data_IF_158658034124
#
_entry.id   IF_158658034124
#
_cell.length_a   1.000
_cell.length_b   1.000
_cell.length_c   1.000
_cell.angle_alpha   90.00
_cell.angle_beta   90.00
_cell.angle_gamma   90.00
#
_symmetry.space_group_name_H-M   'P 1'
#
loop_
_entity.id
_entity.type
_entity.pdbx_description
1 polymer ?
#
# COMPACT_ATOMS: atom_id res chain seq x y z
N UNK A 1 36.72 1.54 -14.79
CA UNK A 1 36.08 1.46 -13.65
C UNK A 1 35.01 0.39 -13.58
N UNK A 2 35.19 -0.34 -12.68
CA UNK A 2 33.92 -2.01 -12.40
C UNK A 2 33.02 -1.41 -12.00
N UNK A 3 31.73 -1.90 -13.29
CA UNK A 3 30.46 -1.93 -12.65
C UNK A 3 30.24 -3.63 -11.78
N UNK A 4 29.94 -2.99 -10.90
CA UNK A 4 29.67 -4.08 -9.21
C UNK A 4 27.66 -4.51 -9.78
N UNK A 5 28.25 -5.72 -10.38
CA UNK A 5 27.16 -6.62 -10.14
C UNK A 5 26.32 -7.12 -8.89
N UNK A 6 25.42 -6.45 -8.54
CA UNK A 6 24.72 -7.88 -7.34
C UNK A 6 24.60 -8.63 -7.45
N UNK A 7 25.18 -9.69 -7.08
CA UNK A 7 24.49 -11.04 -7.34
C UNK A 7 23.06 -11.42 -6.55
N UNK A 8 21.85 -11.76 -7.02
CA UNK A 8 20.79 -12.42 -6.84
C UNK A 8 21.20 -13.51 -6.25
N UNK A 9 20.76 -13.15 -4.65
CA UNK A 9 21.09 -14.89 -4.12
C UNK A 9 19.14 -15.61 -3.70
N UNK A 10 19.67 -16.41 -4.92
CA UNK A 10 17.81 -17.69 -4.71
C UNK A 10 17.74 -18.00 -3.50
N UNK A 11 16.44 -18.14 -3.19
CA UNK A 11 15.81 -18.56 -2.55
C UNK A 11 16.29 -20.23 -2.23
N UNK A 12 17.64 -20.62 -2.02
CA UNK A 12 17.50 -22.47 -1.98
C UNK A 12 17.03 -22.49 -1.26
N UNK A 13 16.43 -24.06 -1.63
CA UNK A 13 15.58 -24.73 -0.58
C UNK A 13 16.80 -26.19 -0.06
N UNK A 14 17.30 -26.97 0.68
CA UNK A 14 18.32 -28.06 0.62
C UNK A 14 17.37 -29.10 -0.29
N UNK A 15 17.59 -29.99 -1.11
CA UNK A 15 16.76 -31.31 -1.49
C UNK A 15 17.31 -32.44 -0.60
N UNK A 16 15.97 -32.44 -0.41
CA UNK A 16 15.71 -34.19 0.76
C UNK A 16 15.37 -34.64 -0.64
N UNK A 17 15.90 -36.30 -0.58
CA UNK A 17 15.45 -37.08 -1.28
C UNK A 17 14.95 -37.90 -0.95
N UNK A 18 12.88 -37.66 -1.45
CA UNK A 18 12.15 -38.95 -1.12
C UNK A 18 11.49 -39.46 -2.33
N UNK A 19 11.46 -40.60 -2.41
CA UNK A 19 11.63 -41.51 -3.66
C UNK A 19 10.19 -41.16 -4.58
N UNK A 20 9.75 -41.03 -5.60
CA UNK A 20 9.04 -41.11 -6.39
C UNK A 20 7.57 -42.24 -5.99
N UNK A 21 6.34 -41.50 -5.65
CA UNK A 21 5.03 -41.83 -5.98
C UNK A 21 4.45 -40.57 -7.09
N UNK A 22 4.08 -41.56 -8.25
CA UNK A 22 3.23 -40.62 -9.37
C UNK A 22 1.88 -40.75 -8.87
N UNK A 23 1.40 -39.60 -8.69
CA UNK A 23 -0.15 -39.09 -8.52
C UNK A 23 -0.16 -37.41 -9.46
N UNK A 24 -1.40 -37.69 -10.34
CA UNK A 24 -1.66 -37.09 -11.57
C UNK A 24 -1.43 -35.38 -11.24
N UNK A 25 -0.42 -34.83 -12.28
CA UNK A 25 -0.51 -33.29 -12.33
C UNK A 25 -1.49 -32.82 -13.04
N UNK A 26 -2.49 -32.41 -12.31
CA UNK A 26 -3.69 -31.73 -12.47
C UNK A 26 -3.24 -29.88 -13.12
N UNK A 27 -3.32 -30.29 -14.73
CA UNK A 27 -3.47 -29.47 -15.29
C UNK A 27 -3.74 -27.69 -14.88
N UNK A 28 -3.97 -26.71 -14.02
CA UNK A 28 -3.90 -25.63 -13.89
C UNK A 28 -4.21 -24.98 -15.09
N UNK A 29 -5.44 -25.35 -15.39
CA UNK A 29 -6.48 -24.47 -16.43
C UNK A 29 -6.14 -22.87 -16.56
N UNK A 30 -5.45 -22.27 -17.30
CA UNK A 30 -4.85 -20.74 -17.13
C UNK A 30 -6.20 -19.84 -17.43
N UNK A 31 -6.38 -19.73 -16.12
CA UNK A 31 -7.18 -18.34 -16.11
C UNK A 31 -6.37 -17.08 -16.29
N UNK A 32 -6.11 -16.60 -17.42
CA UNK A 32 -5.33 -15.20 -17.83
C UNK A 32 -5.35 -14.25 -16.59
N UNK A 33 -4.38 -14.32 -15.60
CA UNK A 33 -4.18 -13.01 -14.86
C UNK A 33 -4.00 -11.58 -14.94
N UNK A 34 -5.69 -11.14 -16.00
CA UNK A 34 -5.14 -9.56 -16.43
C UNK A 34 -4.80 -8.93 -15.08
N UNK A 35 -4.31 -8.26 -15.21
CA UNK A 35 -4.14 -6.75 -14.27
C UNK A 35 -5.18 -6.18 -14.75
N UNK A 36 -6.34 -6.17 -13.16
CA UNK A 36 -7.46 -4.90 -13.46
C UNK A 36 -6.64 -3.66 -13.93
N UNK A 37 -7.55 -3.51 -14.48
CA UNK A 37 -7.34 -2.38 -15.39
C UNK A 37 -7.76 -0.77 -14.21
N UNK A 38 -7.51 0.27 -13.89
CA UNK A 38 -7.30 0.91 -12.76
C UNK A 38 -8.78 1.74 -13.80
N UNK A 39 -9.79 1.48 -12.74
CA UNK A 39 -10.84 2.35 -12.92
C UNK A 39 -11.15 3.66 -13.23
N UNK A 40 -11.52 4.45 -13.71
CA UNK A 40 -11.36 5.57 -13.87
C UNK A 40 -12.15 6.64 -14.17
N UNK A 41 -12.34 7.70 -13.61
CA UNK A 41 -13.41 8.83 -13.70
C UNK A 41 -13.31 9.44 -13.84
N UNK A 42 -13.98 11.27 -14.47
CA UNK A 42 -13.62 12.35 -14.67
C UNK A 42 -14.91 13.22 -13.59
N UNK A 43 -13.88 14.19 -13.06
CA UNK A 43 -14.11 15.15 -12.59
C UNK A 43 -14.25 16.00 -13.11
N UNK A 44 -15.56 16.92 -13.67
CA UNK A 44 -15.52 17.84 -14.87
C UNK A 44 -15.08 19.74 -14.32
N UNK A 45 -15.93 19.25 -12.81
CA UNK A 45 -15.64 20.71 -11.32
C UNK A 45 -15.17 20.53 -10.32
N UNK A 46 -15.22 20.96 -10.03
CA UNK A 46 -15.00 21.04 -8.35
C UNK A 46 -15.80 20.73 -7.17
N UNK A 47 -17.28 21.15 -7.64
CA UNK A 47 -18.65 20.61 -7.08
C UNK A 47 -18.71 19.24 -6.89
N UNK A 48 -18.11 18.56 -7.89
CA UNK A 48 -18.26 17.17 -8.28
C UNK A 48 -17.85 16.29 -6.71
N UNK A 49 -16.82 16.64 -6.41
CA UNK A 49 -16.23 16.35 -5.20
C UNK A 49 -17.28 15.89 -3.75
N UNK A 50 -18.65 16.69 -4.10
CA UNK A 50 -19.63 16.60 -3.12
C UNK A 50 -21.20 16.18 -3.86
N UNK A 51 -21.32 15.71 -4.73
CA UNK A 51 -22.55 15.46 -5.76
C UNK A 51 -22.45 14.13 -5.49
N UNK A 52 -23.90 13.21 -4.98
CA UNK A 52 -23.58 12.30 -4.09
C UNK A 52 -23.70 10.82 -5.48
N UNK A 53 -24.11 11.74 -6.78
CA UNK A 53 -23.66 10.28 -7.99
C UNK A 53 -22.10 10.10 -8.02
N UNK A 54 -21.61 11.09 -7.93
CA UNK A 54 -19.96 11.26 -8.00
C UNK A 54 -19.42 10.63 -6.73
N UNK A 55 -19.89 10.78 -5.91
CA UNK A 55 -19.42 10.60 -4.41
C UNK A 55 -19.72 8.63 -4.11
N UNK A 56 -20.99 8.29 -4.73
CA UNK A 56 -21.33 6.98 -4.34
C UNK A 56 -20.19 6.33 -5.82
N UNK A 57 -20.17 6.98 -6.85
CA UNK A 57 -19.20 6.16 -7.75
C UNK A 57 -18.08 5.90 -7.67
N UNK A 58 -17.66 7.35 -6.74
CA UNK A 58 -15.70 6.66 -5.74
C UNK A 58 -15.89 5.68 -4.80
N UNK A 59 -16.83 6.07 -3.99
CA UNK A 59 -17.30 5.02 -2.91
C UNK A 59 -17.34 3.38 -3.62
N UNK A 60 -18.01 3.40 -4.04
CA UNK A 60 -18.28 1.89 -4.91
C UNK A 60 -16.76 1.43 -5.70
N UNK A 61 -16.11 2.08 -6.09
CA UNK A 61 -14.38 1.83 -6.45
C UNK A 61 -13.80 1.18 -5.51
N UNK A 62 -13.68 2.16 -4.69
CA UNK A 62 -13.36 1.93 -3.29
C UNK A 62 -13.63 0.53 -2.79
N UNK A 63 -14.53 0.61 -2.47
CA UNK A 63 -15.18 -0.98 -2.05
C UNK A 63 -14.96 -2.05 -2.90
N UNK A 64 -15.02 -2.08 -4.32
CA UNK A 64 -15.12 -3.33 -5.15
C UNK A 64 -13.62 -3.04 -5.59
N UNK A 65 -12.75 -2.50 -6.34
CA UNK A 65 -11.55 -2.73 -6.57
C UNK A 65 -10.49 -2.16 -5.37
N UNK A 66 -11.03 -1.30 -5.08
CA UNK A 66 -9.89 -0.91 -4.10
C UNK A 66 -9.02 -0.23 -4.77
N UNK A 67 -8.78 0.29 -6.05
CA UNK A 67 -7.93 1.02 -6.35
C UNK A 67 -9.18 2.18 -7.31
N UNK A 68 -9.00 3.60 -7.53
CA UNK A 68 -9.58 4.34 -8.80
C UNK A 68 -8.30 5.48 -9.22
N UNK A 69 -8.70 5.66 -10.35
CA UNK A 69 -7.78 7.44 -10.87
C UNK A 69 -8.80 7.58 -11.19
N UNK A 70 -8.91 9.38 -10.73
CA UNK A 70 -9.57 10.18 -10.72
C UNK A 70 -8.90 11.50 -11.64
N UNK A 71 -9.24 11.87 -13.20
CA UNK A 71 -9.02 12.67 -13.89
C UNK A 71 -9.77 14.18 -13.89
N UNK A 72 -9.01 15.56 -12.77
CA UNK A 72 -9.65 16.54 -13.12
C UNK A 72 -9.62 17.55 -14.47
N UNK A 73 -10.70 17.76 -14.70
CA UNK A 73 -11.21 18.81 -15.82
C UNK A 73 -10.82 20.03 -15.81
N UNK A 74 -10.20 20.21 -14.58
CA UNK A 74 -9.55 21.52 -14.02
C UNK A 74 -8.69 21.64 -13.01
N UNK A 75 -8.40 22.82 -13.34
CA UNK A 75 -7.02 23.61 -12.50
C UNK A 75 -7.08 23.26 -10.39
N UNK A 76 -6.50 23.08 -9.76
CA UNK A 76 -6.86 22.82 -8.76
C UNK A 76 -5.46 21.85 -7.62
N UNK A 77 -4.58 23.54 -7.73
CA UNK A 77 -3.41 23.54 -6.87
C UNK A 77 -3.40 23.48 -5.55
N UNK A 78 -4.57 23.51 -4.77
CA UNK A 78 -4.49 23.71 -3.60
C UNK A 78 -5.16 22.36 -3.38
N UNK A 79 -5.68 21.66 -3.81
CA UNK A 79 -5.89 19.94 -3.85
C UNK A 79 -7.65 20.14 -3.12
N UNK A 80 -8.25 21.20 -3.45
CA UNK A 80 -9.62 21.79 -2.38
C UNK A 80 -10.79 20.66 -3.33
N UNK A 81 -10.55 19.69 -4.49
CA UNK A 81 -11.60 18.86 -4.75
C UNK A 81 -11.24 17.40 -4.02
N UNK A 82 -9.86 17.06 -4.02
CA UNK A 82 -9.53 16.02 -2.63
C UNK A 82 -10.16 16.60 -1.70
N UNK A 83 -9.94 17.72 -0.65
CA UNK A 83 -9.92 17.81 0.37
C UNK A 83 -11.55 17.61 0.47
N UNK A 84 -12.74 17.88 -0.34
CA UNK A 84 -13.88 18.03 0.02
C UNK A 84 -14.40 16.42 -0.72
N UNK A 85 -13.61 15.96 -1.33
CA UNK A 85 -14.24 14.07 -1.66
C UNK A 85 -13.70 13.57 -0.45
N UNK A 86 -12.95 13.96 -0.11
CA UNK A 86 -12.89 13.11 1.69
C UNK A 86 -13.74 13.31 2.63
N UNK A 87 -14.00 14.53 3.07
CA UNK A 87 -15.03 15.12 3.33
C UNK A 87 -16.54 14.49 3.43
N UNK A 88 -16.80 14.62 2.04
CA UNK A 88 -17.37 14.25 1.39
C UNK A 88 -18.17 12.33 1.44
N UNK A 89 -17.22 11.29 1.40
CA UNK A 89 -17.39 10.31 1.27
C UNK A 89 -17.26 9.66 2.94
N UNK A 90 -17.28 10.97 3.90
CA UNK A 90 -17.16 10.76 5.38
C UNK A 90 -18.56 11.02 5.74
N UNK A 91 -19.20 12.14 4.85
CA UNK A 91 -20.72 12.39 5.29
C UNK A 91 -21.60 11.63 4.55
N UNK A 92 -21.17 10.84 3.71
CA UNK A 92 -22.25 10.34 2.55
C UNK A 92 -22.19 8.98 3.11
N UNK A 93 -20.87 8.43 3.21
CA UNK A 93 -20.56 6.64 3.03
C UNK A 93 -19.97 6.03 4.44
N UNK A 94 -19.72 7.12 5.73
CA UNK A 94 -19.33 6.25 6.77
C UNK A 94 -17.80 6.39 6.66
N UNK A 95 -16.83 6.64 6.17
CA UNK A 95 -15.47 6.95 5.82
C UNK A 95 -15.29 7.62 7.26
N UNK A 96 -14.49 7.56 8.03
CA UNK A 96 -13.67 7.72 9.13
C UNK A 96 -12.85 8.52 8.91
N UNK A 97 -12.23 9.79 9.67
CA UNK A 97 -11.91 11.06 9.25
C UNK A 97 -10.24 11.03 8.93
N UNK A 98 -9.58 11.96 8.09
CA UNK A 98 -8.48 11.99 7.76
C UNK A 98 -7.38 12.17 8.75
N UNK A 99 -6.16 11.32 8.69
CA UNK A 99 -5.15 10.98 9.78
C UNK A 99 -3.72 12.55 9.26
N UNK A 100 -3.67 12.64 10.41
CA UNK A 100 -2.58 13.90 10.12
C UNK A 100 -1.32 12.77 9.80
N UNK A 101 -0.54 14.02 9.44
CA UNK A 101 0.85 13.30 8.93
C UNK A 101 1.74 12.30 9.91
N UNK A 102 1.71 13.66 11.09
CA UNK A 102 2.40 13.65 12.28
C UNK A 102 2.09 14.68 13.09
N UNK A 103 2.72 14.96 14.56
CA UNK A 103 2.57 15.74 15.62
C UNK A 103 2.16 16.96 14.61
N UNK A 104 3.40 17.00 14.17
CA UNK A 104 3.75 18.76 13.62
C UNK A 104 2.79 19.34 12.20
N UNK A 105 2.30 17.97 11.58
CA UNK A 105 1.87 18.30 10.27
C UNK A 105 0.27 17.38 9.94
N UNK A 106 -0.14 18.68 9.21
CA UNK A 106 -1.63 17.92 9.19
C UNK A 106 -1.97 17.24 8.28
N UNK A 107 -3.43 16.50 8.26
CA UNK A 107 -3.58 15.59 7.47
C UNK A 107 -3.48 15.44 5.69
N UNK A 108 -2.88 16.93 5.40
CA UNK A 108 -3.01 17.25 3.88
C UNK A 108 -1.42 17.47 3.52
N UNK A 109 -0.27 16.90 3.07
CA UNK A 109 0.64 17.31 3.03
C UNK A 109 1.67 17.20 1.74
N UNK A 110 2.58 17.72 1.41
CA UNK A 110 3.31 17.21 0.27
C UNK A 110 4.25 16.57 0.33
N UNK A 111 4.41 15.60 -0.87
CA UNK A 111 5.54 14.51 -1.60
C UNK A 111 6.30 14.99 -2.23
N UNK A 112 7.07 15.66 -1.97
CA UNK A 112 8.19 16.06 -2.78
C UNK A 112 9.58 16.14 -2.74
N UNK A 113 10.61 15.66 -3.36
CA UNK A 113 12.19 15.99 -2.72
C UNK A 113 12.39 17.55 -2.55
N UNK A 114 13.03 17.84 -1.14
CA UNK A 114 13.37 19.16 -0.81
C UNK A 114 14.77 19.07 -0.54
N UNK A 115 14.92 20.84 -0.98
CA UNK A 115 16.84 20.74 -0.63
C UNK A 115 17.30 20.41 0.09
N UNK A 116 16.73 20.06 1.62
CA UNK A 116 17.18 19.69 2.75
C UNK A 116 16.87 18.34 2.81
N UNK A 117 16.59 17.91 1.79
CA UNK A 117 16.21 15.90 1.69
C UNK A 117 17.43 15.42 1.27
N UNK A 118 18.53 16.22 0.40
CA UNK A 118 19.59 15.62 0.15
C UNK A 118 20.86 15.86 1.78
N UNK A 119 20.21 16.17 2.79
CA UNK A 119 21.27 16.13 3.86
C UNK A 119 20.65 15.19 4.92
N UNK A 120 21.09 14.60 6.09
CA UNK A 120 21.05 13.08 7.00
C UNK A 120 19.73 12.97 7.68
N UNK A 121 19.24 13.86 8.15
CA UNK A 121 18.59 14.05 9.64
C UNK A 121 17.06 14.80 9.19
N UNK A 122 16.37 13.10 9.60
CA UNK A 122 14.82 13.27 10.10
C UNK A 122 13.84 13.31 8.87
N UNK A 123 13.68 12.22 8.35
CA UNK A 123 12.82 12.45 7.09
C UNK A 123 11.79 11.57 6.52
N UNK A 124 10.36 11.81 6.36
CA UNK A 124 9.90 10.85 5.88
C UNK A 124 10.35 9.83 4.58
N UNK A 125 10.68 8.68 4.10
CA UNK A 125 10.69 8.22 2.70
C UNK A 125 10.34 8.98 1.52
N UNK A 126 8.83 9.49 1.94
CA UNK A 126 8.17 9.49 0.82
C UNK A 126 8.70 11.12 0.63
N UNK A 127 10.00 11.72 1.23
CA UNK A 127 9.72 13.25 0.79
C UNK A 127 11.89 13.32 0.07
N UNK A 128 11.93 11.90 -0.15
CA UNK A 128 13.52 11.73 -0.81
C UNK A 128 13.12 11.44 -2.16
N UNK A 129 14.63 11.15 -2.70
CA UNK A 129 14.22 11.07 -4.45
C UNK A 129 14.56 9.17 -4.09
N UNK A 130 15.12 8.45 -3.40
CA UNK A 130 15.09 7.21 -3.40
C UNK A 130 13.91 6.19 -3.71
N UNK A 131 14.22 5.24 -4.05
CA UNK A 131 12.92 3.65 -3.33
C UNK A 131 12.30 3.93 -2.38
N UNK A 132 11.00 3.27 -2.87
CA UNK A 132 10.09 3.68 -1.57
C UNK A 132 9.69 2.02 -2.08
N UNK A 133 10.57 0.88 -1.31
CA UNK A 133 9.98 -0.14 -1.61
C UNK A 133 8.47 -0.95 -1.22
N UNK A 134 7.84 -1.58 -1.56
CA UNK A 134 6.40 -2.47 -0.78
C UNK A 134 6.53 -2.34 0.07
N UNK A 135 5.16 -1.60 0.60
CA UNK A 135 4.85 -1.19 1.76
C UNK A 135 3.29 -1.13 2.09
N UNK A 136 2.35 -0.66 2.87
CA UNK A 136 1.17 0.15 3.19
C UNK A 136 1.37 1.04 4.07
N UNK A 137 1.26 1.94 3.75
CA UNK A 137 1.17 3.39 4.57
C UNK A 137 0.43 3.11 6.30
N UNK A 138 1.45 3.94 7.06
CA UNK A 138 1.20 3.36 8.75
C UNK A 138 1.16 2.02 9.01
N UNK A 139 1.96 1.29 8.78
CA UNK A 139 1.89 -0.10 8.91
C UNK A 139 2.40 -0.24 10.63
N UNK A 140 2.64 0.13 11.09
CA UNK A 140 3.69 0.47 12.71
C UNK A 140 2.04 1.10 13.30
N UNK A 141 1.01 1.83 12.97
CA UNK A 141 -0.20 1.96 13.87
C UNK A 141 -1.25 1.24 14.13
N UNK A 142 -1.45 0.60 15.34
CA UNK A 142 -2.51 0.10 15.44
C UNK A 142 -3.62 0.22 14.83
N UNK A 143 -4.30 1.36 14.76
CA UNK A 143 -5.51 1.36 13.67
C UNK A 143 -4.75 2.85 12.29
N UNK A 144 -4.30 1.52 11.12
CA UNK A 144 -3.73 2.22 9.71
C UNK A 144 -5.25 2.49 9.46
N UNK A 145 -4.35 3.89 8.43
CA UNK A 145 -6.07 4.34 7.63
C UNK A 145 -6.16 2.80 6.51
N UNK A 146 -7.22 2.94 6.46
CA UNK A 146 -8.16 2.00 5.37
C UNK A 146 -7.18 2.90 3.74
N UNK A 147 -7.96 4.16 3.69
CA UNK A 147 -7.39 4.71 2.63
C UNK A 147 -5.78 5.88 2.27
N UNK A 148 -5.80 5.83 1.19
CA UNK A 148 -4.84 7.18 1.15
C UNK A 148 -5.10 7.38 -0.27
N UNK A 149 -4.53 8.75 -1.08
CA UNK A 149 -4.59 9.18 -1.78
C UNK A 149 -4.05 10.36 -2.20
N UNK A 150 -3.04 10.12 -3.31
CA UNK A 150 -2.11 10.99 -4.34
C UNK A 150 -2.62 12.03 -5.34
N UNK A 151 -2.72 13.50 -5.12
CA UNK A 151 -2.41 14.35 -6.34
C UNK A 151 -1.40 14.54 -6.95
N UNK A 152 -1.44 14.56 -8.10
CA UNK A 152 -0.50 14.36 -9.40
C UNK A 152 -0.69 16.25 -9.71
N UNK A 153 0.48 17.30 -8.77
CA UNK A 153 0.83 18.21 -8.77
C UNK A 153 1.64 18.78 -10.25
N UNK A 154 3.02 18.33 -10.21
CA UNK A 154 3.87 17.97 -11.15
C UNK A 154 4.52 16.72 -11.24
N UNK A 155 3.92 15.50 -12.23
CA UNK A 155 4.65 14.61 -12.13
C UNK A 155 6.21 14.42 -12.53
N UNK A 156 6.68 13.12 -12.66
CA UNK A 156 8.24 13.24 -12.71
C UNK A 156 8.56 13.24 -14.14
N UNK A 157 9.07 14.25 -14.85
CA UNK A 157 9.22 14.69 -16.09
C UNK A 157 10.97 13.48 -16.85
N UNK A 158 11.53 13.16 -15.82
CA UNK A 158 12.95 12.57 -16.19
C UNK A 158 12.69 10.85 -16.19
N UNK A 159 11.53 10.19 -16.13
CA UNK A 159 11.12 9.17 -16.25
C UNK A 159 11.42 8.24 -15.20
N UNK A 160 11.23 8.86 -14.22
CA UNK A 160 11.63 8.13 -12.30
C UNK A 160 9.82 8.21 -12.12
N UNK A 161 9.28 7.66 -10.32
CA UNK A 161 8.66 8.09 -9.55
C UNK A 161 7.46 7.55 -10.09
N UNK A 162 7.89 6.42 -10.56
CA UNK A 162 6.50 5.35 -11.30
C UNK A 162 6.10 4.65 -9.78
N UNK A 163 4.84 5.01 -9.71
CA UNK A 163 3.68 4.27 -8.48
C UNK A 163 3.24 3.36 -8.92
N UNK A 164 3.91 2.16 -8.15
CA UNK A 164 3.87 0.78 -8.56
C UNK A 164 2.61 -0.07 -7.81
N UNK A 165 2.31 -0.88 -7.68
CA UNK A 165 0.55 -1.22 -6.84
C UNK A 165 0.47 -2.97 -6.87
N UNK A 166 0.25 -3.16 -6.08
CA UNK A 166 0.37 -5.10 -5.85
C UNK A 166 -1.00 -5.53 -5.15
N UNK A 167 -2.16 -6.16 -5.63
CA UNK A 167 -3.21 -6.50 -4.83
C UNK A 167 -2.84 -8.12 -4.11
N UNK A 168 -3.00 -7.54 -2.99
CA UNK A 168 -3.00 -8.81 -1.43
C UNK A 168 -3.49 -9.85 -1.75
N UNK A 169 -4.40 -9.83 -2.76
CA UNK A 169 -4.73 -11.72 -2.99
C UNK A 169 -3.57 -11.75 -3.98
N UNK A 170 -3.18 -11.73 -4.60
CA UNK A 170 -2.41 -12.44 -5.40
C UNK A 170 -0.89 -12.77 -4.59
N UNK A 171 -0.36 -12.15 -3.67
CA UNK A 171 0.29 -12.56 -2.84
C UNK A 171 -0.09 -13.96 -2.21
N UNK A 172 -1.54 -13.86 -1.31
CA UNK A 172 -2.36 -15.31 -1.05
C UNK A 172 -1.89 -16.15 -1.37
N UNK A 173 -1.79 -16.11 -2.80
CA UNK A 173 -2.29 -17.28 -3.56
C UNK A 173 -1.03 -17.95 -3.70
N UNK A 174 0.10 -17.20 -3.91
CA UNK A 174 1.56 -17.92 -3.19
C UNK A 174 2.03 -18.43 -2.22
N UNK A 175 1.55 -18.00 -0.97
CA UNK A 175 1.86 -18.64 0.40
C UNK A 175 0.76 -19.97 0.77
N UNK A 176 1.56 -20.91 1.60
CA UNK A 176 1.39 -22.14 1.92
C UNK A 176 -0.08 -21.43 3.55
N UNK A 177 -0.90 -22.85 3.68
CA UNK A 177 -1.82 -22.36 4.59
C UNK A 177 -1.00 -22.07 5.98
N UNK A 178 0.05 -22.86 6.06
CA UNK A 178 0.68 -22.61 7.55
C UNK A 178 1.32 -21.28 7.51
N UNK A 179 1.83 -20.80 6.52
CA UNK A 179 2.05 -19.77 6.63
C UNK A 179 1.07 -18.27 6.68
N UNK A 180 0.11 -18.56 6.20
CA UNK A 180 -0.81 -17.53 5.92
C UNK A 180 -1.54 -17.78 7.84
N UNK A 181 -1.60 -18.99 8.36
CA UNK A 181 -2.10 -18.96 9.78
C UNK A 181 -1.42 -18.46 10.33
N UNK A 182 0.29 -18.48 10.52
CA UNK A 182 1.16 -17.78 11.17
C UNK A 182 1.14 -16.19 11.26
N UNK A 183 0.54 -15.85 9.54
CA UNK A 183 0.97 -13.91 9.32
C UNK A 183 -0.22 -13.72 10.05
N UNK A 184 -1.46 -14.30 10.31
CA UNK A 184 -2.41 -14.15 11.15
C UNK A 184 -2.38 -13.60 12.65
N UNK A 185 -1.31 -14.06 13.33
CA UNK A 185 -1.15 -14.24 14.94
C UNK A 185 -0.27 -13.24 14.89
N UNK A 186 -0.51 -12.38 16.06
CA UNK A 186 0.10 -11.41 16.84
C UNK A 186 1.48 -11.65 17.42
N UNK A 187 2.40 -12.27 16.05
CA UNK A 187 3.89 -12.56 16.52
C UNK A 187 4.65 -11.62 15.80
N UNK A 188 4.29 -10.68 15.25
CA UNK A 188 5.33 -9.08 14.46
C UNK A 188 5.29 -7.74 15.42
N UNK A 189 6.48 -7.78 15.23
CA UNK A 189 6.80 -6.39 16.22
C UNK A 189 7.04 -5.67 15.07
N UNK A 190 6.05 -3.99 15.21
CA UNK A 190 6.43 -3.45 13.83
C UNK A 190 7.15 -2.00 14.61
N UNK A 191 8.24 -1.66 14.22
CA UNK A 191 8.92 -0.44 15.23
C UNK A 191 8.32 0.95 14.43
N UNK A 192 7.99 1.89 15.20
CA UNK A 192 7.74 2.84 15.25
C UNK A 192 8.76 4.07 14.37
N UNK A 193 8.69 4.28 12.92
CA UNK A 193 9.76 5.44 12.84
C UNK A 193 9.78 6.39 13.42
N UNK A 194 11.50 6.89 13.85
CA UNK A 194 11.20 7.87 15.05
C UNK A 194 10.74 9.68 14.41
N UNK A 195 10.94 9.26 13.23
CA UNK A 195 10.11 10.64 12.64
C UNK A 195 8.62 10.23 13.00
N UNK A 196 7.98 9.55 13.08
CA UNK A 196 6.38 9.29 13.56
C UNK A 196 5.95 8.85 14.66
N UNK A 197 7.11 9.13 15.65
CA UNK A 197 6.92 8.46 16.93
C UNK A 197 5.96 10.01 17.55
N UNK A 198 5.11 9.76 18.28
CA UNK A 198 3.47 10.48 18.84
C UNK A 198 4.24 10.38 20.68
N UNK A 199 4.46 9.55 20.85
CA UNK A 199 4.92 9.20 21.93
C UNK A 199 6.22 8.45 22.48
N UNK A 200 7.14 9.16 23.39
CA UNK A 200 8.65 7.96 23.14
C UNK A 200 8.50 6.86 24.26
N UNK A 201 7.76 6.57 24.72
CA UNK A 201 7.37 5.51 25.42
C UNK A 201 6.77 4.37 24.80
N UNK A 202 6.18 4.54 23.52
CA UNK A 202 5.60 3.45 22.78
C UNK A 202 6.56 3.73 21.59
N UNK A 203 7.82 2.53 21.36
CA UNK A 203 8.72 2.51 20.43
C UNK A 203 8.04 1.44 19.07
N UNK A 204 7.25 0.53 19.78
CA UNK A 204 6.98 -0.47 18.47
C UNK A 204 5.51 -0.79 19.11
N UNK A 205 4.81 -1.59 18.30
CA UNK A 205 3.81 -2.49 18.41
C UNK A 205 3.83 -3.68 18.05
N UNK A 206 3.20 -4.46 18.65
CA UNK A 206 2.88 -6.28 18.64
C UNK A 206 1.64 -6.89 17.70
N UNK A 207 1.72 -6.87 16.43
CA UNK A 207 0.34 -7.14 15.68
C UNK A 207 0.78 -8.16 14.85
N UNK A 208 -0.36 -8.45 14.16
CA UNK A 208 -0.54 -9.10 12.61
C UNK A 208 0.28 -8.65 11.16
N UNK A 209 0.71 -8.94 10.60
CA UNK A 209 0.88 -8.56 9.30
C UNK A 209 -0.01 -8.90 8.41
N UNK A 210 -1.17 -9.92 8.05
CA UNK A 210 -2.38 -10.45 7.78
C UNK A 210 -3.50 -10.26 8.80
N UNK A 211 -4.36 -9.89 8.04
CA UNK A 211 -5.92 -9.49 8.73
C UNK A 211 -7.10 -9.91 8.02
N UNK A 212 -7.82 -10.38 8.66
CA UNK A 212 -9.19 -10.61 7.90
C UNK A 212 -10.50 -9.65 8.30
N UNK A 213 -10.72 -8.93 6.59
CA UNK A 213 -11.75 -8.09 6.50
C UNK A 213 -13.20 -8.65 7.05
N UNK A 214 -13.76 -7.88 8.29
CA UNK A 214 -14.78 -8.24 8.84
C UNK A 214 -16.27 -8.30 8.20
N UNK A 215 -16.11 -7.53 7.22
CA UNK A 215 -17.50 -7.42 6.10
C UNK A 215 -17.29 -8.18 4.91
N UNK A 216 -16.53 -8.69 4.67
CA UNK A 216 -16.09 -9.06 3.48
C UNK A 216 -15.70 -10.39 3.36
N UNK A 217 -14.99 -10.50 4.53
CA UNK A 217 -13.35 -11.81 4.54
C UNK A 217 -12.23 -11.88 3.64
N UNK A 218 -12.26 -10.50 3.07
CA UNK A 218 -11.06 -10.77 2.04
C UNK A 218 -9.96 -10.51 3.01
N UNK A 219 -8.73 -10.91 2.44
CA UNK A 219 -7.71 -10.51 2.87
C UNK A 219 -6.82 -9.11 3.30
N UNK A 220 -6.40 -8.76 4.59
CA UNK A 220 -5.62 -7.30 4.12
C UNK A 220 -4.41 -8.03 5.26
N UNK A 221 -3.71 -6.79 4.43
CA UNK A 221 -2.21 -6.80 4.93
C UNK A 221 -1.50 -5.19 6.03
N UNK A 222 -0.99 -5.34 6.13
CA UNK A 222 0.16 -4.58 7.19
C UNK A 222 1.28 -4.80 6.37
N UNK A 223 1.92 -3.71 6.15
CA UNK A 223 3.50 -4.39 5.59
C UNK A 223 4.40 -2.68 5.77
N UNK A 224 5.47 -2.83 5.81
CA UNK A 224 6.72 -2.47 5.57
C UNK A 224 8.30 -3.15 6.13
N UNK A 225 8.75 -3.30 5.69
CA UNK A 225 9.13 -4.73 5.22
C UNK A 225 11.05 -4.21 6.45
N UNK A 226 11.22 -3.24 6.42
CA UNK A 226 12.07 -2.42 7.41
C UNK A 226 11.71 -2.66 8.90
N UNK A 227 11.10 -2.78 8.82
CA UNK A 227 10.46 -2.55 10.35
C UNK A 227 9.69 -3.41 11.25
N UNK A 228 9.38 -4.81 10.51
CA UNK A 228 9.26 -6.33 10.53
C UNK A 228 9.91 -6.85 11.42
N UNK A 229 9.46 -7.01 12.95
CA UNK A 229 10.53 -8.14 13.47
C UNK A 229 9.93 -9.43 14.05
N UNK A 230 9.70 -10.73 13.53
CA UNK A 230 9.15 -11.56 13.80
C UNK A 230 9.65 -12.04 15.09
N UNK A 231 8.77 -12.78 16.45
CA UNK A 231 9.09 -12.62 17.52
C UNK A 231 9.09 -14.32 17.74
N UNK A 232 8.87 -15.02 16.63
CA UNK A 232 8.80 -16.56 17.08
C UNK A 232 9.38 -17.42 15.51
N UNK A 233 9.54 -18.52 15.87
CA UNK A 233 10.27 -19.15 14.76
C UNK A 233 9.07 -19.48 13.42
N UNK A 234 8.18 -19.72 13.61
CA UNK A 234 6.71 -20.17 12.75
C UNK A 234 6.27 -18.60 12.30
N UNK A 235 6.87 -17.26 12.87
CA UNK A 235 6.53 -15.94 12.46
C UNK A 235 8.06 -15.55 11.45
N UNK A 236 9.04 -16.28 11.81
CA UNK A 236 10.20 -15.85 11.30
C UNK A 236 9.82 -16.74 9.59
N UNK A 237 9.81 -18.13 9.69
CA UNK A 237 9.46 -19.14 8.67
C UNK A 237 8.29 -18.26 7.54
N UNK A 238 7.05 -17.81 8.43
CA UNK A 238 6.06 -17.42 7.39
C UNK A 238 6.18 -15.98 6.78
N UNK A 239 7.28 -14.90 7.85
CA UNK A 239 7.48 -13.43 6.96
C UNK A 239 8.74 -13.95 5.96
N UNK A 240 9.86 -15.21 5.90
CA UNK A 240 10.72 -15.74 4.94
C UNK A 240 9.26 -16.17 3.81
N UNK A 241 8.77 -16.52 3.81
CA UNK A 241 7.94 -17.12 2.35
C UNK A 241 7.05 -16.03 2.04
N UNK A 242 6.52 -15.52 3.09
CA UNK A 242 5.61 -13.41 2.46
C UNK A 242 7.14 -12.94 1.80
N UNK A 243 7.58 -13.07 1.96
CA UNK A 243 9.18 -12.62 1.43
C UNK A 243 9.53 -12.88 -0.12
N UNK A 244 9.27 -14.35 -0.19
CA UNK A 244 10.11 -14.93 -1.28
C UNK A 244 8.66 -14.88 -2.42
N UNK A 245 7.34 -14.92 -1.65
CA UNK A 245 6.18 -14.42 -2.24
C UNK A 245 5.87 -13.46 -3.35
N UNK A 246 6.36 -12.43 -2.45
CA UNK A 246 5.75 -11.04 -2.54
C UNK A 246 7.22 -9.84 -4.23
N UNK A 247 8.19 -11.06 -4.08
CA UNK A 247 9.30 -11.25 -5.35
C UNK A 247 8.74 -12.19 -6.36
N UNK A 248 8.48 -12.97 -6.16
CA UNK A 248 7.44 -13.96 -7.18
C UNK A 248 6.39 -13.07 -8.00
N UNK A 249 5.61 -12.82 -7.48
CA UNK A 249 4.72 -11.73 -7.83
C UNK A 249 5.04 -10.87 -8.82
N UNK A 250 6.08 -9.79 -8.18
CA UNK A 250 5.93 -8.81 -8.89
C UNK A 250 7.00 -9.25 -10.24
N UNK A 251 7.67 -10.80 -10.49
CA UNK A 251 8.16 -11.11 -11.98
C UNK A 251 7.01 -11.66 -12.69
N UNK A 252 5.67 -12.04 -11.82
CA UNK A 252 4.81 -12.33 -13.08
C UNK A 252 4.10 -11.10 -14.13
N UNK A 253 4.22 -11.57 -15.10
CA UNK A 253 3.00 -11.06 -16.21
C UNK A 253 2.29 -9.74 -15.78
N UNK A 254 1.75 -8.54 -15.54
CA UNK A 254 0.68 -8.01 -15.44
C UNK A 254 -0.02 -8.88 -13.68
N UNK A 255 1.02 -9.07 -13.16
CA UNK A 255 0.43 -8.75 -11.85
C UNK A 255 0.85 -7.55 -10.99
N UNK A 256 1.65 -6.52 -11.64
CA UNK A 256 1.68 -5.09 -10.70
C UNK A 256 1.05 -4.10 -11.50
N UNK A 257 0.20 -3.03 -11.21
CA UNK A 257 0.37 -2.37 -11.67
C UNK A 257 1.56 -1.17 -11.63
N UNK A 258 1.83 -0.64 -12.94
CA UNK A 258 2.94 -0.13 -12.91
C UNK A 258 2.57 1.42 -13.37
N UNK A 259 2.39 2.95 -12.93
CA UNK A 259 1.79 3.77 -12.94
C UNK A 259 2.54 5.09 -13.69
N UNK A 260 3.36 5.17 -14.44
CA UNK A 260 4.01 6.09 -14.88
C UNK A 260 3.53 7.50 -14.94
N UNK A 261 4.26 8.72 -15.66
CA UNK A 261 3.71 10.10 -16.11
C UNK A 261 2.55 10.13 -16.95
N UNK A 262 2.45 8.84 -17.79
CA UNK A 262 1.35 9.43 -19.41
C UNK A 262 0.03 8.25 -18.28
N UNK A 263 0.45 7.74 -17.35
CA UNK A 263 -0.64 6.79 -16.99
C UNK A 263 -1.54 8.01 -15.46
N UNK A 264 -0.65 8.65 -14.94
CA UNK A 264 -0.91 9.49 -13.99
C UNK A 264 0.15 10.67 -14.40
N UNK A 265 -0.97 12.18 -15.14
CA UNK A 265 -0.33 13.17 -16.00
C UNK A 265 -0.46 13.94 -14.39
N UNK A 266 0.01 15.07 -14.49
CA UNK A 266 -0.95 16.20 -13.61
C UNK A 266 -2.42 16.19 -13.78
N UNK A 267 -3.03 16.82 -13.01
CA UNK A 267 -4.39 16.95 -12.44
C UNK A 267 -5.31 15.32 -12.35
N UNK A 268 -4.06 14.52 -12.43
CA UNK A 268 -4.46 12.98 -11.74
C UNK A 268 -4.59 13.17 -10.31
N UNK A 269 -5.63 11.79 -9.86
CA UNK A 269 -5.85 11.61 -8.59
C UNK A 269 -5.86 9.96 -8.51
N UNK A 270 -4.99 9.39 -8.15
CA UNK A 270 -5.20 7.83 -7.58
C UNK A 270 -5.49 7.72 -5.95
N UNK A 271 -6.20 6.96 -5.71
CA UNK A 271 -6.87 6.52 -4.35
C UNK A 271 -6.80 4.94 -4.33
N UNK A 272 -6.17 4.92 -3.25
CA UNK A 272 -5.97 2.83 -3.30
C UNK A 272 -6.61 3.11 -1.34
N UNK A 273 -7.14 1.39 -1.73
CA UNK A 273 -7.40 0.98 -0.42
C UNK A 273 -6.03 -0.03 -0.12
N UNK A 274 -5.21 0.64 1.51
CA UNK A 274 -4.15 0.77 1.34
C UNK A 274 -3.78 -0.77 2.08
N UNK A 275 -5.08 -1.44 2.95
CA UNK A 275 -5.52 -2.63 3.10
C UNK A 275 -5.19 -4.05 2.34
N UNK A 276 -5.95 -3.81 1.12
CA UNK A 276 -5.94 -4.59 0.09
C UNK A 276 -4.59 -4.37 -0.98
N UNK A 277 -3.83 -3.33 -1.11
CA UNK A 277 -2.92 -2.83 -1.91
C UNK A 277 -1.75 -2.63 -1.17
N UNK A 278 -0.56 -3.48 -1.47
CA UNK A 278 0.96 -2.97 -1.48
C UNK A 278 1.43 -1.53 -2.44
N UNK A 279 1.79 -0.74 -2.04
CA UNK A 279 2.43 0.18 -2.69
C UNK A 279 3.99 0.24 -2.96
N UNK A 280 4.69 0.52 -4.01
CA UNK A 280 6.24 1.33 -3.84
C UNK A 280 6.19 2.67 -5.05
N UNK A 281 7.40 2.85 -4.85
CA UNK A 281 7.66 4.19 -5.64
C UNK A 281 9.38 3.71 -6.24
N UNK A 282 9.42 3.75 -7.48
CA UNK A 282 10.90 3.69 -7.84
C UNK A 282 11.29 5.12 -7.87
N UNK A 283 13.14 5.20 -7.88
CA UNK A 283 13.36 6.27 -7.76
C UNK A 283 12.92 7.56 -8.25
N UNK A 284 12.87 8.45 -7.51
CA UNK A 284 12.36 10.01 -8.23
C UNK A 284 13.32 10.71 -8.94
N UNK A 285 13.28 11.17 -10.48
CA UNK A 285 14.86 11.58 -11.53
C UNK A 285 14.29 12.91 -11.13
N UNK A 286 13.01 13.70 -11.81
CA UNK A 286 12.68 14.66 -11.35
C UNK A 286 12.94 15.40 -9.85
N UNK A 287 13.67 16.66 -9.42
CA UNK A 287 13.62 16.95 -8.14
C UNK A 287 12.98 17.78 -8.27
N UNK A 288 11.86 17.99 -9.17
CA UNK A 288 10.74 19.13 -9.30
C UNK A 288 9.23 18.46 -9.12
N UNK A 289 9.19 17.05 -9.16
CA UNK A 289 8.17 15.85 -9.05
C UNK A 289 7.55 16.51 -7.87
N UNK A 290 6.03 16.51 -7.59
CA UNK A 290 5.38 17.19 -6.84
C UNK A 290 4.22 16.37 -6.48
N UNK A 291 3.73 16.01 -5.60
CA UNK A 291 2.34 15.17 -5.13
C UNK A 291 1.79 15.60 -3.79
N UNK A 292 0.79 15.54 -3.63
CA UNK A 292 -0.35 15.89 -2.44
C UNK A 292 -0.72 14.73 -2.03
N UNK A 293 -0.96 14.06 -0.96
CA UNK A 293 -1.31 13.36 -0.09
C UNK A 293 -1.93 13.66 1.02
N UNK A 294 -3.15 12.40 1.31
CA UNK A 294 -4.28 12.54 2.09
C UNK A 294 -4.51 10.78 2.52
N UNK A 295 -4.56 10.41 3.92
CA UNK A 295 -4.29 9.17 4.35
C UNK A 295 -6.07 9.49 5.30
N UNK A 296 -6.90 8.52 5.54
CA UNK A 296 -8.26 8.66 6.10
C UNK A 296 -8.94 7.21 6.75
N UNK A 297 -9.80 7.37 7.19
CA UNK A 297 -10.88 6.41 7.84
C UNK A 297 -9.41 5.16 8.45
N UNK A 298 -9.17 5.43 9.49
CA UNK A 298 -8.31 4.76 10.28
C UNK A 298 -8.81 4.06 11.18
N UNK A 299 -9.13 2.60 11.02
CA UNK A 299 -9.47 1.95 11.85
C UNK A 299 -8.44 0.55 12.50
N UNK A 300 -8.89 -0.12 13.52
CA UNK A 300 -8.08 -1.16 14.02
C UNK A 300 -8.08 -2.18 12.88
N UNK A 301 -6.95 -2.86 12.88
CA UNK A 301 -6.51 -4.03 12.14
C UNK A 301 -7.24 -5.56 13.07
N UNK A 302 -7.98 -6.10 11.83
CA UNK A 302 -8.73 -7.34 12.69
C UNK A 302 -7.92 -8.29 12.53
N UNK A 303 -7.62 -9.27 13.63
CA UNK A 303 -6.26 -10.49 13.68
C UNK A 303 -6.88 -11.07 13.80
N UNK A 304 -8.37 -11.72 13.08
CA UNK A 304 -8.62 -12.99 12.19
C UNK A 304 -9.33 -13.61 13.61
N UNK A 305 -8.73 -13.21 14.86
CA UNK A 305 -9.70 -13.67 16.54
C UNK A 305 -11.14 -13.07 16.01
N UNK A 306 -11.99 -14.29 15.96
CA UNK A 306 -13.69 -14.06 16.36
C UNK A 306 -13.03 -13.38 17.44
N UNK A 307 -13.99 -11.62 17.21
CA UNK A 307 -14.01 -10.99 18.75
C UNK A 307 -15.61 -11.74 19.20
N UNK A 308 -15.77 -12.85 20.19
CA UNK A 308 -16.72 -12.65 20.50
C UNK A 308 -16.78 -11.64 21.71
N UNK A 309 -18.51 -10.97 21.60
CA UNK A 309 -18.47 -9.59 22.35
C UNK A 309 -19.38 -10.61 23.21
N UNK A 310 -18.53 -11.02 24.71
CA UNK A 310 -19.61 -10.99 26.02
C UNK A 310 -20.74 -9.68 25.81
N UNK A 311 -21.69 -11.14 26.56
CA UNK A 311 -23.12 -10.44 26.39
C UNK A 311 -23.25 -8.91 27.88
#
# INVERSE_FOLDING_TARGET
MQSSRRAVVACQYPRSTYRHSTSSHRALQGTKLLVPAVPHIRARNILDSHEPHHTNEVNRHLQTEGVLKITLGFPDNRSKYLERLVLSLGTHHGHGPPITHSANRGWFWDVRPTKESLGQNYRARSETMDEFPWHTDCSYELAPPQFFALQVLQPDFCGGGILSALKVDRIRSLISADAYANLLKPEFEFKIPSEFSKDPATVSILSSILGINARDRSTMMRYREDIITPVTTQAFSALKELKCAIREVELLPNAVLRLGTEDLPERSIILLDNRRWLHARSHVKDPNRHLRRVRWNAAPFSNGSMYHPEE
#
